data_IF_258100677779
#
_entry.id   IF_258100677779
#
_cell.length_a   1.000
_cell.length_b   1.000
_cell.length_c   1.000
_cell.angle_alpha   90.00
_cell.angle_beta   90.00
_cell.angle_gamma   90.00
#
_symmetry.space_group_name_H-M   'P 1'
#
loop_
_entity.id
_entity.type
_entity.pdbx_description
1 polymer ?
#
# COMPACT_ATOMS: atom_id res chain seq x y z
N UNK A 1 4.94 -16.52 0.65
CA UNK A 1 5.21 -15.33 1.54
C UNK A 1 4.51 -15.98 2.95
N UNK A 2 3.12 -15.91 2.83
CA UNK A 2 2.10 -16.16 4.40
C UNK A 2 3.21 -17.03 5.06
N UNK A 3 3.10 -18.12 4.78
CA UNK A 3 3.81 -18.99 5.40
C UNK A 3 5.14 -18.52 5.86
N UNK A 4 5.48 -18.14 5.30
CA UNK A 4 7.41 -17.52 5.50
C UNK A 4 7.22 -16.43 6.79
N UNK A 5 6.51 -15.76 6.43
CA UNK A 5 6.15 -14.53 7.72
C UNK A 5 5.60 -14.99 9.04
N UNK A 6 5.02 -16.08 8.96
CA UNK A 6 4.21 -16.60 10.32
C UNK A 6 5.21 -18.22 10.65
N UNK A 7 6.29 -18.36 9.98
CA UNK A 7 7.49 -19.29 10.50
C UNK A 7 8.57 -18.42 11.47
N UNK A 8 8.65 -16.91 10.60
CA UNK A 8 9.63 -16.11 11.04
C UNK A 8 9.52 -15.29 12.20
N UNK A 9 8.24 -14.95 12.33
CA UNK A 9 7.93 -13.82 13.13
C UNK A 9 6.48 -14.48 13.92
N UNK A 10 6.24 -15.55 13.34
CA UNK A 10 5.24 -15.95 14.45
C UNK A 10 3.74 -15.28 14.08
N UNK A 11 2.59 -16.20 14.29
CA UNK A 11 1.29 -15.96 14.44
C UNK A 11 0.70 -14.44 15.01
N UNK A 12 1.18 -14.43 15.84
CA UNK A 12 0.94 -13.03 16.37
C UNK A 12 1.50 -11.51 15.18
N UNK A 13 2.20 -11.74 14.22
CA UNK A 13 1.93 -10.91 13.16
C UNK A 13 0.56 -10.36 12.49
N UNK A 14 -0.50 -11.36 12.57
CA UNK A 14 -1.64 -11.37 11.46
C UNK A 14 -1.68 -11.56 10.35
N UNK A 15 -0.39 -11.80 9.29
CA UNK A 15 -0.54 -11.46 8.30
C UNK A 15 -1.61 -12.26 7.29
N UNK A 16 -2.40 -11.73 6.51
CA UNK A 16 -3.40 -12.41 6.13
C UNK A 16 -3.68 -11.60 4.63
N UNK A 17 -3.27 -10.80 4.06
CA UNK A 17 -3.40 -9.90 3.09
C UNK A 17 -2.53 -9.84 2.29
N UNK A 18 -2.58 -9.99 0.85
CA UNK A 18 -1.26 -9.78 -0.03
C UNK A 18 -1.79 -8.88 -1.18
N UNK A 19 -1.25 -7.79 -1.74
CA UNK A 19 -2.44 -7.21 -3.41
C UNK A 19 -0.46 -7.13 -3.69
N UNK A 20 -0.81 -7.29 -5.21
CA UNK A 20 0.30 -7.34 -5.70
C UNK A 20 0.14 -5.87 -6.60
N UNK A 21 1.26 -5.01 -6.86
CA UNK A 21 1.23 -3.88 -7.15
C UNK A 21 1.92 -3.87 -8.55
N UNK A 22 2.47 -2.77 -9.37
CA UNK A 22 3.61 -2.94 -10.26
C UNK A 22 4.80 -2.31 -9.56
N UNK A 23 4.56 -1.57 -8.73
CA UNK A 23 5.34 -0.29 -8.49
C UNK A 23 4.44 0.25 -6.88
N UNK A 24 5.70 0.66 -5.69
CA UNK A 24 5.36 1.61 -5.14
C UNK A 24 5.92 3.23 -5.36
N UNK A 25 4.58 4.09 -4.52
CA UNK A 25 4.65 5.13 -4.29
C UNK A 25 5.91 5.80 -3.55
N UNK A 26 6.79 6.45 -4.85
CA UNK A 26 7.93 7.22 -3.88
C UNK A 26 7.92 8.26 -4.08
N UNK A 27 8.88 9.55 -3.31
CA UNK A 27 9.26 10.72 -3.20
C UNK A 27 10.33 10.76 -4.29
N UNK A 28 10.20 12.00 -5.17
CA UNK A 28 11.97 12.45 -5.54
C UNK A 28 13.36 11.55 -5.01
N UNK A 29 12.89 11.61 -3.92
CA UNK A 29 14.06 10.83 -2.92
C UNK A 29 14.06 9.72 -2.79
N UNK A 30 13.53 8.90 -3.01
CA UNK A 30 13.30 7.83 -3.22
C UNK A 30 12.64 7.09 -2.08
N UNK A 31 11.70 7.99 -1.12
CA UNK A 31 11.28 7.32 0.01
C UNK A 31 9.92 6.90 -0.01
N UNK A 32 9.18 5.52 0.52
CA UNK A 32 7.92 5.30 0.10
C UNK A 32 6.82 5.71 1.12
N UNK A 33 6.11 5.96 -0.33
CA UNK A 33 4.76 6.81 0.65
C UNK A 33 3.50 6.04 1.53
N UNK A 34 4.41 5.44 2.33
CA UNK A 34 3.76 4.47 3.62
C UNK A 34 2.47 4.89 3.55
N UNK A 35 2.52 6.44 4.44
CA UNK A 35 1.06 7.03 5.03
C UNK A 35 -0.04 7.16 4.24
N UNK A 36 0.12 7.61 2.78
CA UNK A 36 -0.55 7.74 1.79
C UNK A 36 -0.95 6.91 1.59
N UNK A 37 -0.26 5.45 1.21
CA UNK A 37 -0.56 4.08 0.67
C UNK A 37 -2.11 3.84 2.05
N UNK A 38 -1.68 4.09 3.52
CA UNK A 38 -2.65 3.71 4.78
C UNK A 38 -4.21 4.20 4.39
N UNK A 39 -3.85 5.33 4.26
CA UNK A 39 -5.15 6.43 3.92
C UNK A 39 -5.61 6.05 2.57
N UNK A 40 -5.25 5.93 1.93
CA UNK A 40 -5.98 5.21 0.39
C UNK A 40 -6.76 3.56 1.01
N UNK A 41 -6.22 2.96 2.35
CA UNK A 41 -6.63 1.68 2.39
C UNK A 41 -7.51 1.99 3.24
N UNK A 42 -7.44 3.19 4.14
CA UNK A 42 -8.60 3.26 5.00
C UNK A 42 -9.85 3.72 5.02
N UNK A 43 -9.79 4.61 3.77
CA UNK A 43 -10.63 5.51 3.09
C UNK A 43 -10.59 6.84 3.75
N UNK A 44 -9.24 7.26 4.40
CA UNK A 44 -9.73 8.63 4.97
C UNK A 44 -8.83 9.48 4.04
N UNK A 45 -9.36 11.01 4.25
CA UNK A 45 -8.96 11.78 3.45
C UNK A 45 -7.27 12.22 3.73
N UNK A 46 -6.69 12.33 2.71
CA UNK A 46 -5.68 12.36 2.20
C UNK A 46 -5.47 13.32 0.35
N UNK A 47 -4.39 14.66 1.07
CA UNK A 47 -3.65 15.31 -0.21
C UNK A 47 -2.49 14.41 -0.38
N UNK A 48 -2.35 14.43 -1.94
CA UNK A 48 -1.19 14.37 -2.92
C UNK A 48 -0.06 15.08 -2.97
N UNK A 49 1.09 14.19 -2.41
CA UNK A 49 1.87 14.97 -1.91
C UNK A 49 2.90 15.39 -2.78
N UNK A 50 3.53 16.64 -2.62
CA UNK A 50 3.94 17.46 -3.64
C UNK A 50 5.51 17.02 -4.68
N UNK A 51 5.88 16.06 -3.25
CA UNK A 51 7.46 15.69 -3.04
C UNK A 51 7.04 13.65 -4.36
N UNK A 52 6.21 13.74 -4.43
CA UNK A 52 5.76 12.21 -5.38
C UNK A 52 6.48 12.29 -6.45
N UNK A 53 7.08 11.08 -7.32
CA UNK A 53 7.63 10.69 -8.64
C UNK A 53 6.44 11.05 -9.30
N UNK A 54 5.65 10.27 -9.62
CA UNK A 54 4.79 9.51 -10.16
C UNK A 54 3.16 9.84 -9.49
N UNK A 55 2.22 10.92 -10.01
CA UNK A 55 0.85 10.81 -8.82
C UNK A 55 0.41 9.65 -9.73
N UNK A 56 0.52 9.18 -10.61
CA UNK A 56 -0.77 7.81 -11.65
C UNK A 56 -0.35 6.86 -10.42
N UNK A 57 1.00 6.46 -9.58
CA UNK A 57 1.19 5.35 -9.14
C UNK A 57 -0.22 5.45 -7.48
N UNK A 58 -0.85 6.16 -7.37
CA UNK A 58 -1.91 6.19 -6.54
C UNK A 58 -3.00 5.42 -6.59
N UNK A 59 -3.40 6.20 -7.87
CA UNK A 59 -4.57 5.83 -8.72
C UNK A 59 -4.96 4.28 -9.18
N UNK A 60 -3.24 3.83 -9.31
CA UNK A 60 -2.85 2.26 -9.82
C UNK A 60 -3.22 1.81 -8.61
N UNK A 61 -3.18 1.85 -7.09
CA UNK A 61 -2.89 1.45 -5.87
C UNK A 61 -4.35 1.48 -5.02
N UNK A 62 -5.14 2.45 -5.53
CA UNK A 62 -6.50 2.32 -5.29
C UNK A 62 -7.39 1.48 -5.52
N UNK A 63 -7.08 1.53 -7.44
CA UNK A 63 -7.63 0.23 -8.20
C UNK A 63 -7.49 -0.85 -7.72
N UNK A 64 -6.01 -1.49 -7.46
CA UNK A 64 -5.63 -2.73 -7.30
C UNK A 64 -6.19 -2.78 -5.73
N UNK A 65 -6.44 -2.30 -4.64
CA UNK A 65 -7.37 -2.37 -3.51
C UNK A 65 -8.64 -2.55 -3.71
N UNK A 66 -9.35 -1.59 -4.76
CA UNK A 66 -10.38 -2.22 -4.89
C UNK A 66 -10.88 -3.22 -5.64
N UNK A 67 -10.18 -3.47 -6.29
CA UNK A 67 -10.66 -5.06 -6.67
C UNK A 67 -10.49 -6.36 -6.20
N UNK A 68 -9.72 -6.22 -4.52
CA UNK A 68 -9.57 -7.03 -3.77
C UNK A 68 -10.98 -6.93 -2.18
N UNK A 69 -11.19 -5.48 -2.80
CA UNK A 69 -12.45 -5.37 -2.17
C UNK A 69 -12.10 -4.74 -0.25
N UNK A 70 -10.48 -4.24 -0.59
CA UNK A 70 -10.24 -2.84 0.07
C UNK A 70 -10.59 -1.80 0.35
N UNK A 71 -11.42 -1.13 1.26
CA UNK A 71 -10.91 0.39 0.88
C UNK A 71 -12.36 0.57 0.22
N UNK A 72 -13.68 -0.36 0.43
CA UNK A 72 -14.91 -0.17 0.31
C UNK A 72 -15.55 0.28 0.99
#
# INVERSE_FOLDING_TARGET
VVGLVRERIGPVAAFKTVVTIKRLPKTRSGKILRGTMQKIADKEEWAMPATIDDPAILDEIAAALKGRGIGM
#
